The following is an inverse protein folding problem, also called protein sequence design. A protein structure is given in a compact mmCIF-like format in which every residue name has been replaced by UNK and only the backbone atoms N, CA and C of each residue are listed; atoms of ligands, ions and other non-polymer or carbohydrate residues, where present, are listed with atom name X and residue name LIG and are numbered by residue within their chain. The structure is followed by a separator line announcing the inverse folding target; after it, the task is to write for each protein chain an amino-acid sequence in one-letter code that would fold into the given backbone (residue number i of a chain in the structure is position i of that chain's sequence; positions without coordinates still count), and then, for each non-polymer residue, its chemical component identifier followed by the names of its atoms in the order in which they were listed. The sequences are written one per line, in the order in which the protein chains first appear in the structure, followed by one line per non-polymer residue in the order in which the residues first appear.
data_IF_619669000718
#
_entry.id   IF_619669000718
#
_cell.length_a   1.000
_cell.length_b   1.000
_cell.length_c   1.000
_cell.angle_alpha   90.00
_cell.angle_beta   90.00
_cell.angle_gamma   90.00
#
_symmetry.space_group_name_H-M   'P 1'
#
loop_
_entity.id
_entity.type
_entity.pdbx_description
1 polymer ?
#
# COMPACT_ATOMS: atom_id res chain seq x y z
N UNK A 1 4.68 -10.91 18.33
CA UNK A 1 4.17 -12.41 17.79
C UNK A 1 3.48 -11.88 16.68
N UNK A 2 2.88 -12.60 15.64
CA UNK A 2 2.15 -12.50 14.34
C UNK A 2 0.74 -12.50 14.74
N UNK A 3 0.17 -11.38 14.00
CA UNK A 3 -2.13 -11.44 13.83
C UNK A 3 -2.38 -13.01 14.50
N UNK A 4 -1.97 -13.56 13.64
CA UNK A 4 -2.68 -15.11 13.74
C UNK A 4 -2.32 -15.97 15.11
N UNK A 5 -1.29 -15.63 15.95
CA UNK A 5 -0.63 -16.13 16.75
C UNK A 5 -1.56 -15.44 17.75
N UNK A 6 -1.97 -14.39 17.86
CA UNK A 6 -2.94 -13.23 18.52
C UNK A 6 -4.48 -14.31 18.68
N UNK A 7 -4.92 -14.23 17.56
CA UNK A 7 -6.13 -14.81 17.00
C UNK A 7 -5.67 -16.35 17.93
N UNK A 8 -5.09 -17.05 17.76
CA UNK A 8 -5.18 -18.68 18.12
C UNK A 8 -5.36 -18.11 20.10
N UNK A 9 -4.40 -17.71 20.57
CA UNK A 9 -4.39 -17.57 22.16
C UNK A 9 -5.54 -16.80 22.44
N UNK A 10 -6.22 -15.86 21.53
CA UNK A 10 -7.43 -15.03 21.87
C UNK A 10 -8.85 -15.79 21.83
N UNK A 11 -8.82 -17.11 20.93
CA UNK A 11 -9.56 -18.07 20.48
C UNK A 11 -9.57 -19.08 21.67
N UNK A 12 -8.64 -19.15 22.25
CA UNK A 12 -8.47 -20.49 23.33
C UNK A 12 -9.24 -20.00 24.76
N UNK A 13 -8.68 -18.55 25.05
CA UNK A 13 -8.75 -17.75 26.04
C UNK A 13 -10.58 -18.01 25.72
N UNK A 14 -11.16 -17.54 25.06
CA UNK A 14 -12.58 -17.56 24.53
C UNK A 14 -13.51 -19.39 24.91
N UNK A 15 -12.71 -19.84 24.27
CA UNK A 15 -12.87 -21.29 25.07
C UNK A 15 -12.82 -21.73 25.85
N UNK A 16 -11.68 -21.53 27.04
CA UNK A 16 -11.56 -21.70 28.35
C UNK A 16 -12.71 -20.87 29.27
N UNK A 17 -13.33 -19.33 29.27
CA UNK A 17 -14.30 -18.66 29.86
C UNK A 17 -15.58 -19.39 29.21
N UNK A 18 -16.26 -20.05 27.82
CA UNK A 18 -17.27 -20.90 27.43
C UNK A 18 -17.28 -22.16 28.75
N UNK A 19 -16.38 -22.76 28.70
CA UNK A 19 -16.06 -23.84 29.65
C UNK A 19 -15.98 -23.47 31.12
N UNK A 20 -15.43 -22.60 31.42
CA UNK A 20 -15.96 -22.09 32.70
C UNK A 20 -17.47 -21.90 33.33
N UNK A 21 -18.13 -21.52 32.38
CA UNK A 21 -19.20 -20.38 32.31
C UNK A 21 -20.32 -21.84 32.23
N UNK A 22 -20.07 -22.54 31.71
CA UNK A 22 -21.32 -23.94 31.73
C UNK A 22 -21.17 -24.58 32.81
N UNK A 23 -19.28 -25.03 33.01
CA UNK A 23 -19.51 -25.45 34.66
C UNK A 23 -19.96 -24.72 35.99
N UNK A 24 -19.91 -23.82 35.95
CA UNK A 24 -20.66 -22.77 37.15
C UNK A 24 -21.62 -22.76 36.93
N UNK A 25 -22.78 -22.84 35.51
CA UNK A 25 -24.04 -23.52 35.16
C UNK A 25 -24.71 -24.66 36.35
N UNK A 26 -23.49 -25.59 35.69
CA UNK A 26 -24.19 -26.94 36.08
C UNK A 26 -24.05 -26.91 37.68
N UNK A 27 -22.86 -26.48 38.01
CA UNK A 27 -22.56 -26.48 39.77
C UNK A 27 -23.95 -25.29 40.61
N UNK A 28 -24.41 -24.57 39.85
CA UNK A 28 -25.88 -23.83 40.58
C UNK A 28 -26.87 -24.67 40.62
N UNK A 29 -27.09 -25.87 39.64
CA UNK A 29 -27.87 -27.01 39.25
C UNK A 29 -28.12 -28.22 40.27
N UNK A 30 -27.44 -28.37 40.87
CA UNK A 30 -26.60 -29.34 41.95
C UNK A 30 -26.78 -28.76 43.36
N UNK A 31 -27.21 -29.45 44.46
CA UNK A 31 -27.41 -29.48 45.63
C UNK A 31 -24.89 -29.29 45.97
N UNK A 32 -24.50 -28.09 45.73
CA UNK A 32 -23.15 -27.90 46.43
C UNK A 32 -22.79 -26.81 47.37
N UNK A 33 -21.14 -27.22 48.06
CA UNK A 33 -21.38 -26.56 49.15
C UNK A 33 -20.82 -25.18 48.52
N UNK A 34 -20.82 -24.64 47.59
CA UNK A 34 -20.41 -23.60 46.65
C UNK A 34 -21.67 -22.36 47.16
N UNK A 35 -20.60 -21.25 47.51
CA UNK A 35 -21.99 -19.90 47.49
C UNK A 35 -22.19 -19.12 46.67
N UNK A 36 -24.37 -19.62 45.91
CA UNK A 36 -24.18 -19.31 44.51
C UNK A 36 -23.95 -17.66 44.08
N UNK A 37 -23.90 -16.52 44.96
CA UNK A 37 -23.23 -15.90 44.27
C UNK A 37 -22.28 -15.37 44.05
N UNK A 38 -21.03 -16.13 44.26
CA UNK A 38 -19.43 -16.06 44.14
C UNK A 38 -19.73 -17.19 42.41
N UNK A 39 -20.60 -17.80 42.58
CA UNK A 39 -20.68 -18.66 40.79
C UNK A 39 -21.48 -17.75 40.07
N UNK A 40 -22.36 -16.54 40.78
CA UNK A 40 -22.84 -15.94 39.47
C UNK A 40 -21.83 -15.02 38.96
N UNK A 41 -21.15 -14.29 39.78
CA UNK A 41 -19.81 -13.83 39.77
C UNK A 41 -18.99 -13.86 38.85
N UNK A 42 -18.30 -15.29 39.19
CA UNK A 42 -17.46 -15.76 38.30
C UNK A 42 -18.52 -15.80 36.57
N UNK A 43 -19.71 -16.51 36.80
CA UNK A 43 -20.37 -16.48 35.33
C UNK A 43 -20.66 -15.12 34.47
N UNK A 44 -20.28 -14.11 35.46
CA UNK A 44 -20.30 -12.51 34.76
C UNK A 44 -18.74 -12.11 34.37
N UNK A 45 -18.06 -12.39 35.09
CA UNK A 45 -16.73 -12.56 34.73
C UNK A 45 -16.39 -12.72 33.36
N UNK A 46 -16.59 -13.84 32.96
CA UNK A 46 -16.07 -14.59 31.98
C UNK A 46 -17.08 -14.69 30.80
N UNK A 47 -18.46 -13.99 30.96
CA UNK A 47 -19.23 -12.98 30.34
C UNK A 47 -18.01 -12.40 29.58
N UNK A 48 -18.08 -11.31 30.30
CA UNK A 48 -17.17 -10.26 30.18
C UNK A 48 -15.87 -10.46 29.36
N UNK A 49 -15.39 -11.32 30.15
CA UNK A 49 -14.15 -11.53 29.20
C UNK A 49 -14.35 -12.08 27.90
N UNK A 50 -15.40 -13.25 27.60
CA UNK A 50 -15.43 -13.74 25.83
C UNK A 50 -16.10 -12.18 25.16
N UNK A 51 -16.63 -11.56 25.53
CA UNK A 51 -17.53 -9.76 25.21
C UNK A 51 -16.09 -9.40 24.72
N UNK A 52 -15.21 -8.94 25.77
CA UNK A 52 -14.52 -8.23 25.40
C UNK A 52 -12.93 -8.76 24.12
N UNK A 53 -13.04 -10.27 24.61
CA UNK A 53 -11.88 -11.26 23.71
C UNK A 53 -12.63 -11.19 22.14
N UNK A 54 -13.72 -11.29 22.29
CA UNK A 54 -14.54 -11.31 20.71
C UNK A 54 -14.28 -10.13 19.96
N UNK A 55 -14.73 -9.00 20.83
CA UNK A 55 -14.37 -7.62 20.58
C UNK A 55 -12.96 -7.38 19.76
N UNK A 56 -11.68 -7.63 20.49
CA UNK A 56 -10.68 -7.42 20.05
C UNK A 56 -9.76 -8.43 18.83
N UNK A 57 -10.96 -9.60 18.94
CA UNK A 57 -10.59 -10.45 17.58
C UNK A 57 -11.19 -9.53 16.57
N UNK A 58 -12.38 -9.29 16.64
CA UNK A 58 -13.11 -8.51 15.39
C UNK A 58 -12.13 -7.59 14.83
N UNK A 59 -11.78 -6.38 15.95
CA UNK A 59 -10.76 -5.49 15.74
C UNK A 59 -9.89 -5.59 14.95
N UNK A 60 -8.95 -7.15 15.00
CA UNK A 60 -7.70 -7.58 14.90
C UNK A 60 -8.06 -8.31 13.45
N UNK A 61 -8.77 -8.90 12.96
CA UNK A 61 -9.37 -9.51 11.92
C UNK A 61 -9.60 -8.27 11.14
N UNK A 62 -10.13 -6.45 10.94
CA UNK A 62 -10.66 -5.87 10.42
C UNK A 62 -9.00 -5.23 9.91
N UNK A 63 -8.08 -4.95 10.94
CA UNK A 63 -6.85 -5.05 10.58
C UNK A 63 -5.98 -5.73 9.71
N UNK A 64 -6.70 -6.50 9.99
CA UNK A 64 -5.82 -7.47 9.07
C UNK A 64 -6.14 -7.52 7.52
N UNK A 65 -7.55 -7.62 7.67
CA UNK A 65 -8.14 -6.90 6.06
C UNK A 65 -7.56 -5.79 5.62
N UNK A 66 -7.65 -4.76 6.22
CA UNK A 66 -7.27 -3.17 5.69
C UNK A 66 -5.87 -3.65 5.25
N UNK A 67 -4.77 -3.95 5.93
CA UNK A 67 -3.38 -4.38 5.74
C UNK A 67 -3.13 -5.06 4.40
N UNK A 68 -4.02 -5.99 4.18
CA UNK A 68 -3.98 -6.90 3.44
C UNK A 68 -4.67 -6.27 1.84
N UNK A 69 -5.64 -5.26 1.98
CA UNK A 69 -6.19 -4.15 0.75
C UNK A 69 -5.17 -3.17 0.16
N UNK A 70 -4.62 -2.46 1.65
CA UNK A 70 -3.10 -1.36 1.03
C UNK A 70 -1.76 -2.17 1.05
N UNK A 71 -1.80 -3.40 1.05
CA UNK A 71 -0.66 -4.32 -0.02
C UNK A 71 -1.14 -4.27 -1.43
N UNK A 72 -2.27 -4.26 -1.63
CA UNK A 72 -2.72 -4.51 -2.86
C UNK A 72 -2.76 -3.05 -3.81
N UNK A 73 -2.81 -2.36 -2.99
CA UNK A 73 -3.30 -0.85 -3.32
C UNK A 73 -1.52 -0.32 -3.62
N UNK A 74 -0.54 -1.01 -2.66
CA UNK A 74 0.90 -0.77 -2.69
C UNK A 74 1.26 -1.26 -4.28
N UNK A 75 0.79 -2.45 -4.43
CA UNK A 75 1.36 -3.52 -6.05
C UNK A 75 1.24 -2.53 -7.41
N UNK A 76 -0.56 -2.21 -6.94
CA UNK A 76 -0.79 -1.45 -8.19
C UNK A 76 -0.17 0.19 -8.47
N UNK A 77 0.26 0.35 -7.12
CA UNK A 77 1.12 1.57 -7.29
C UNK A 77 2.72 1.97 -7.96
N UNK A 78 3.04 0.50 -7.43
CA UNK A 78 4.45 0.20 -8.00
C UNK A 78 4.39 -0.44 -9.42
N UNK A 79 2.84 -0.95 -9.70
CA UNK A 79 3.48 -1.35 -11.45
C UNK A 79 2.97 0.31 -12.57
N UNK A 80 2.26 1.16 -11.58
CA UNK A 80 1.95 2.55 -11.88
C UNK A 80 3.25 3.26 -12.49
N UNK A 81 4.45 3.05 -10.87
CA UNK A 81 5.67 3.78 -11.38
C UNK A 81 6.76 3.40 -12.12
N UNK A 82 6.63 1.65 -12.31
CA UNK A 82 7.31 1.41 -13.49
C UNK A 82 6.83 1.63 -14.66
N UNK A 83 5.70 1.35 -14.92
CA UNK A 83 4.88 1.57 -16.38
C UNK A 83 5.81 3.21 -16.80
N UNK A 84 5.22 4.35 -16.07
CA UNK A 84 5.47 5.78 -16.16
C UNK A 84 7.33 6.19 -16.45
N UNK A 85 8.39 5.21 -15.49
CA UNK A 85 9.68 5.41 -15.46
C UNK A 85 9.86 4.92 -16.42
N UNK A 86 9.60 3.68 -17.00
CA UNK A 86 9.74 3.34 -18.58
C UNK A 86 9.37 4.37 -20.16
N UNK A 87 8.44 5.14 -19.30
CA UNK A 87 7.98 5.57 -20.82
C UNK A 87 8.49 7.04 -20.48
N UNK A 88 9.00 7.81 -19.60
CA UNK A 88 10.05 9.05 -19.21
C UNK A 88 11.53 8.36 -19.89
N UNK A 89 11.65 7.17 -19.58
CA UNK A 89 12.82 6.62 -20.33
C UNK A 89 12.88 6.12 -21.52
N UNK A 90 12.14 6.01 -22.68
CA UNK A 90 12.21 6.52 -24.06
C UNK A 90 11.71 7.52 -24.47
N UNK A 91 11.30 8.33 -23.46
CA UNK A 91 11.27 9.65 -24.24
C UNK A 91 12.62 10.54 -24.08
N UNK A 92 12.71 10.31 -22.63
CA UNK A 92 14.35 11.08 -22.79
C UNK A 92 15.17 10.33 -24.14
N UNK A 93 15.22 9.01 -24.33
CA UNK A 93 16.34 8.61 -25.06
C UNK A 93 16.05 9.29 -26.39
N UNK A 94 14.55 9.29 -27.02
CA UNK A 94 14.17 10.16 -27.92
C UNK A 94 14.58 11.52 -28.34
N UNK A 95 14.51 12.20 -27.22
CA UNK A 95 14.68 13.15 -26.74
C UNK A 95 16.10 13.88 -27.29
N UNK A 96 17.09 13.10 -26.94
CA UNK A 96 18.17 13.14 -26.79
C UNK A 96 18.93 12.74 -28.45
N UNK A 97 18.09 11.53 -29.20
CA UNK A 97 18.56 11.27 -30.74
C UNK A 97 18.05 12.65 -31.13
N UNK A 98 17.05 13.28 -31.18
CA UNK A 98 16.91 14.21 -31.97
C UNK A 98 17.50 15.24 -31.56
N UNK A 99 17.92 15.58 -30.01
CA UNK A 99 18.96 16.90 -29.72
C UNK A 99 20.05 16.24 -30.95
N UNK A 100 20.89 15.18 -30.71
CA UNK A 100 21.80 14.68 -31.75
C UNK A 100 22.08 14.86 -32.89
N UNK A 101 20.44 14.73 -33.79
CA UNK A 101 20.73 14.88 -35.08
C UNK A 101 20.10 16.54 -35.14
N UNK A 102 19.94 17.44 -34.42
CA UNK A 102 19.94 18.88 -34.83
C UNK A 102 21.65 19.14 -34.54
N UNK A 103 21.92 18.63 -33.71
CA UNK A 103 23.81 19.55 -33.73
C UNK A 103 24.10 19.14 -35.01
N UNK A 104 24.11 17.52 -35.56
CA UNK A 104 24.98 17.74 -36.72
C UNK A 104 24.15 17.97 -37.63
N UNK A 105 23.09 18.60 -38.11
CA UNK A 105 22.67 19.87 -38.71
C UNK A 105 23.13 21.01 -38.58
N UNK A 106 23.18 21.22 -37.42
CA UNK A 106 23.37 22.86 -37.22
C UNK A 106 25.14 22.78 -37.37
N UNK A 107 26.02 21.83 -37.24
CA UNK A 107 26.68 22.01 -38.17
C UNK A 107 27.20 22.12 -39.56
N UNK A 108 26.09 21.41 -40.24
CA UNK A 108 26.09 21.67 -41.71
C UNK A 108 25.59 23.05 -42.17
N UNK A 109 24.82 23.92 -40.89
CA UNK A 109 24.71 25.48 -41.16
C UNK A 109 25.67 26.46 -41.02
N UNK A 110 27.18 26.09 -40.70
CA UNK A 110 27.98 27.08 -40.52
C UNK A 110 28.25 27.10 -41.56
N UNK A 111 27.99 26.58 -42.95
CA UNK A 111 28.10 27.49 -43.93
C UNK A 111 26.90 28.21 -44.52
N UNK A 112 27.42 29.40 -44.81
CA UNK A 112 26.12 30.29 -45.00
C UNK A 112 25.53 29.71 -46.09
N UNK A 113 25.59 29.76 -47.19
CA UNK A 113 24.92 28.90 -48.14
C UNK A 113 24.00 28.14 -48.25
N UNK A 114 24.37 26.87 -47.06
CA UNK A 114 23.60 25.60 -46.53
C UNK A 114 22.47 26.10 -45.66
N UNK A 115 22.68 27.45 -44.56
CA UNK A 115 21.63 27.69 -43.88
C UNK A 115 20.60 27.66 -44.00
N UNK A 116 20.03 28.60 -44.84
CA UNK A 116 18.39 28.73 -45.50
C UNK A 116 18.13 27.55 -45.59
N UNK A 117 18.88 25.98 -46.37
CA UNK A 117 18.43 24.59 -46.89
C UNK A 117 18.12 24.35 -45.66
N UNK A 118 19.06 24.30 -44.02
CA UNK A 118 18.82 23.21 -43.32
C UNK A 118 17.78 23.75 -42.27
N UNK A 119 17.88 25.10 -42.49
CA UNK A 119 17.15 25.66 -40.85
C UNK A 119 15.50 24.91 -40.72
N UNK A 120 14.89 24.39 -42.11
CA UNK A 120 13.76 24.16 -41.30
C UNK A 120 13.98 22.01 -41.10
N UNK A 121 14.80 22.07 -40.88
CA UNK A 121 14.75 20.88 -40.98
C UNK A 121 15.59 20.89 -39.40
N UNK A 122 16.43 22.08 -39.09
CA UNK A 122 16.70 22.08 -37.57
C UNK A 122 15.70 22.42 -37.11
N UNK A 123 15.04 22.94 -36.78
CA UNK A 123 13.53 23.92 -36.47
C UNK A 123 12.58 22.33 -36.31
N UNK A 124 12.54 21.66 -36.83
CA UNK A 124 11.80 20.30 -36.71
C UNK A 124 12.87 19.66 -35.55
N UNK A 125 14.10 19.52 -35.93
CA UNK A 125 14.06 18.43 -34.85
C UNK A 125 14.67 19.01 -33.45
N UNK A 126 14.78 20.51 -33.70
CA UNK A 126 14.58 20.92 -31.71
C UNK A 126 13.10 20.79 -31.72
N UNK A 127 11.93 21.42 -31.94
CA UNK A 127 10.85 21.21 -31.82
C UNK A 127 10.50 19.78 -31.18
N UNK A 128 11.14 18.66 -31.94
CA UNK A 128 10.98 17.13 -32.01
C UNK A 128 11.21 16.80 -30.36
N UNK A 129 12.71 17.15 -30.09
CA UNK A 129 13.22 16.99 -29.09
C UNK A 129 12.80 17.58 -27.33
N UNK A 130 12.23 18.73 -27.78
CA UNK A 130 11.76 19.80 -26.64
C UNK A 130 10.42 18.88 -26.67
N UNK A 131 9.93 18.28 -27.39
CA UNK A 131 8.37 17.70 -27.24
C UNK A 131 9.01 16.63 -26.53
N UNK A 132 9.60 15.62 -27.08
CA UNK A 132 10.06 14.50 -26.25
C UNK A 132 10.54 14.44 -24.59
N UNK A 133 11.35 15.63 -24.48
CA UNK A 133 11.69 16.33 -23.03
C UNK A 133 10.75 16.41 -22.42
N UNK A 134 9.43 17.09 -23.04
CA UNK A 134 8.11 17.41 -21.93
C UNK A 134 7.27 16.40 -21.77
N UNK A 135 7.52 15.34 -22.36
CA UNK A 135 6.60 13.93 -22.32
C UNK A 135 7.48 13.15 -21.01
N UNK A 136 8.78 13.05 -21.29
CA UNK A 136 9.87 12.76 -20.18
C UNK A 136 9.37 13.23 -18.93
N UNK A 137 9.57 14.34 -18.78
CA UNK A 137 9.12 15.16 -17.62
C UNK A 137 7.89 14.90 -17.01
N UNK A 138 6.36 14.65 -18.08
CA UNK A 138 5.23 14.36 -17.67
C UNK A 138 5.22 13.10 -16.81
N UNK A 139 5.96 12.24 -17.87
CA UNK A 139 5.88 11.05 -17.53
C UNK A 139 6.47 10.81 -15.77
N UNK A 140 7.80 11.26 -15.41
CA UNK A 140 8.38 11.53 -14.47
C UNK A 140 7.53 11.98 -13.36
N UNK A 141 6.77 13.04 -13.37
CA UNK A 141 5.52 13.81 -12.23
C UNK A 141 4.64 12.77 -11.93
N UNK A 142 4.23 11.87 -12.95
CA UNK A 142 3.39 10.94 -12.48
C UNK A 142 4.12 10.06 -11.66
N UNK A 143 5.22 9.20 -12.26
CA UNK A 143 5.94 8.34 -10.99
C UNK A 143 5.78 8.93 -9.88
N UNK A 144 6.73 10.10 -10.01
CA UNK A 144 6.74 10.77 -8.49
C UNK A 144 5.20 10.56 -7.61
N UNK A 145 4.21 10.95 -8.20
CA UNK A 145 3.26 11.24 -7.95
C UNK A 145 2.51 10.18 -7.09
N UNK A 146 2.92 8.65 -7.99
CA UNK A 146 2.49 7.52 -7.87
C UNK A 146 3.40 7.05 -6.82
N UNK A 147 4.50 7.02 -6.44
CA UNK A 147 5.53 7.14 -5.25
C UNK A 147 4.61 7.99 -3.90
N UNK A 148 4.58 8.85 -4.08
CA UNK A 148 4.29 9.57 -3.05
C UNK A 148 3.00 8.81 -2.03
N UNK A 149 2.27 8.50 -3.45
CA UNK A 149 0.23 7.95 -3.25
C UNK A 149 0.84 6.44 -2.54
N UNK A 150 2.04 5.52 -2.83
CA UNK A 150 2.48 4.42 -2.33
C UNK A 150 2.78 4.27 -1.19
N UNK A 151 4.27 5.38 -0.58
CA UNK A 151 4.51 5.27 0.29
C UNK A 151 3.47 5.82 1.43
N UNK A 152 2.20 6.91 1.53
CA UNK A 152 1.83 7.10 2.38
C UNK A 152 0.48 5.72 2.85
N UNK A 153 -0.04 5.34 1.33
CA UNK A 153 -0.67 3.93 2.07
C UNK A 153 0.45 2.96 2.37
N UNK A 154 1.34 3.11 2.53
CA UNK A 154 2.49 1.45 2.82
C UNK A 154 2.87 2.46 4.32
N UNK A 155 2.78 3.50 4.55
CA UNK A 155 2.76 3.76 5.95
C UNK A 155 2.01 3.70 7.10
N UNK A 156 0.51 3.85 6.51
CA UNK A 156 -0.54 3.34 7.13
C UNK A 156 -0.97 2.15 7.35
N UNK A 157 -0.79 1.33 6.30
CA UNK A 157 -0.36 -0.57 6.43
C UNK A 157 0.42 -0.80 7.81
N UNK A 158 1.88 0.09 7.89
CA UNK A 158 2.33 -0.43 8.84
C UNK A 158 1.93 -0.02 10.05
N UNK A 159 1.32 1.15 10.39
CA UNK A 159 0.81 1.65 12.20
C UNK A 159 -0.12 0.41 12.20
N UNK A 160 -1.26 -0.36 11.47
CA UNK A 160 -2.49 -0.91 11.63
C UNK A 160 -1.44 -2.31 11.93
N UNK A 161 -0.17 -3.09 11.78
CA UNK A 161 0.42 -4.14 11.76
C UNK A 161 0.86 -4.26 13.54
N UNK A 162 1.14 -2.41 14.08
CA UNK A 162 1.90 -2.43 15.37
C UNK A 162 0.97 -2.29 15.83
N UNK A 163 -0.32 -2.07 16.21
CA UNK A 163 -1.23 -2.56 17.13
C UNK A 163 -1.27 -3.86 17.71
#
# INVERSE_FOLDING_TARGET
MGLESHIQHTNKAIHNAKAVKETSRKILGVKSNIQPDDIKELSQIMQNVIDSTDKAIREVKLAGSRAKSRLIAVKKAKKIIVDHTKNAKYAAIESRKTADAALETSKKMKNSEMQKKYQKTYDTQIAGSIHAAKVAEKETEKALRALKNARNVARGALKEIQV
#
